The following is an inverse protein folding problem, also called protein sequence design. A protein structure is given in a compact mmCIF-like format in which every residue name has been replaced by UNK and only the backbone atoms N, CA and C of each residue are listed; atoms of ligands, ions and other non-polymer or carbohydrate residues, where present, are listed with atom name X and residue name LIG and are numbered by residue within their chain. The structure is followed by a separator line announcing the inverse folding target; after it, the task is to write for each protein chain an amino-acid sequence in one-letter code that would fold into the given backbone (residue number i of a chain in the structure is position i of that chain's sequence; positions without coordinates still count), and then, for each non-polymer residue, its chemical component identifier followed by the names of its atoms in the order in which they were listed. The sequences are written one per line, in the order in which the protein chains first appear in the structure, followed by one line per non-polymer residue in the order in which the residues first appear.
data_IF_708420357019
#
_entry.id   IF_708420357019
#
_cell.length_a   1.000
_cell.length_b   1.000
_cell.length_c   1.000
_cell.angle_alpha   90.00
_cell.angle_beta   90.00
_cell.angle_gamma   90.00
#
_symmetry.space_group_name_H-M   'P 1'
#
loop_
_entity.id
_entity.type
_entity.pdbx_description
1 polymer ?
#
# COMPACT_ATOMS: atom_id res chain seq x y z
N UNK A 1 12.62 7.53 12.75
CA UNK A 1 11.92 8.05 11.61
C UNK A 1 12.74 8.97 10.67
N UNK A 2 12.69 9.04 9.38
CA UNK A 2 13.54 10.08 8.70
C UNK A 2 12.70 9.91 7.10
N UNK A 3 11.98 11.21 6.93
CA UNK A 3 11.46 11.83 6.01
C UNK A 3 12.18 11.93 5.18
N UNK A 4 11.63 10.84 3.48
CA UNK A 4 12.82 11.10 2.29
C UNK A 4 11.61 11.33 1.44
N UNK A 5 12.25 12.83 0.79
CA UNK A 5 11.31 12.84 -0.32
C UNK A 5 12.46 12.46 -1.92
N UNK A 6 11.20 11.62 -2.43
CA UNK A 6 11.77 10.92 -3.85
C UNK A 6 12.36 11.05 -4.76
N UNK A 7 12.43 12.14 -4.97
CA UNK A 7 13.04 13.16 -5.79
C UNK A 7 14.50 13.84 -5.38
N UNK A 8 14.50 13.73 -4.34
CA UNK A 8 15.81 14.25 -3.62
C UNK A 8 16.29 13.52 -2.50
N UNK A 9 16.58 12.16 -2.67
CA UNK A 9 17.29 10.63 -1.58
C UNK A 9 18.43 11.11 -0.95
N UNK A 10 18.76 11.45 -0.01
CA UNK A 10 19.91 11.53 1.01
C UNK A 10 20.47 10.61 0.06
N UNK A 11 22.61 10.95 0.70
CA UNK A 11 22.93 10.34 0.21
C UNK A 11 22.87 8.73 0.94
N UNK A 12 22.78 9.11 2.65
CA UNK A 12 22.60 8.64 3.55
C UNK A 12 21.87 7.40 3.68
N UNK A 13 20.67 7.65 2.64
CA UNK A 13 19.45 6.57 2.60
C UNK A 13 20.15 5.78 1.72
N UNK A 14 20.71 6.19 0.37
CA UNK A 14 21.21 5.47 -0.87
C UNK A 14 22.19 4.61 -0.41
N UNK A 15 22.93 4.64 0.62
CA UNK A 15 23.93 4.25 1.28
C UNK A 15 23.68 3.07 2.13
N UNK A 16 22.00 3.06 2.84
CA UNK A 16 21.59 2.03 3.68
C UNK A 16 20.86 1.41 3.16
N UNK A 17 19.87 1.63 1.56
CA UNK A 17 18.69 0.63 0.58
C UNK A 17 19.90 0.16 0.02
N UNK A 18 19.77 -1.41 -0.23
CA UNK A 18 20.11 -1.84 -1.17
C UNK A 18 19.39 -1.60 -2.69
N UNK A 19 18.01 -0.91 -2.37
CA UNK A 19 16.75 -0.89 -3.31
C UNK A 19 16.98 0.41 -4.02
N UNK A 20 17.64 1.49 -2.95
CA UNK A 20 17.29 2.42 -3.17
C UNK A 20 15.88 3.50 -2.90
N UNK A 21 15.07 2.64 -2.65
CA UNK A 21 13.41 2.70 -2.75
C UNK A 21 12.47 2.63 -1.17
N UNK A 22 11.97 2.99 -1.20
CA UNK A 22 11.28 3.82 0.60
C UNK A 22 10.09 2.70 0.19
N UNK A 23 9.55 2.31 1.77
CA UNK A 23 10.34 2.21 2.67
C UNK A 23 11.35 1.79 2.74
N UNK A 24 12.45 1.85 3.74
CA UNK A 24 13.59 0.74 4.05
C UNK A 24 13.78 1.04 5.36
N UNK A 25 13.77 -0.24 6.28
CA UNK A 25 14.00 -0.15 7.71
C UNK A 25 15.81 -0.18 7.51
N UNK A 26 16.40 0.03 8.65
CA UNK A 26 17.40 -0.09 8.93
C UNK A 26 17.76 -0.60 10.46
N UNK A 27 17.80 -1.81 10.71
CA UNK A 27 18.23 -2.65 11.76
C UNK A 27 19.72 -2.32 12.33
N UNK A 28 20.32 -3.28 13.47
CA UNK A 28 21.56 -3.34 13.83
C UNK A 28 22.17 -3.66 12.68
N UNK A 29 22.23 -5.07 12.31
CA UNK A 29 22.21 -5.91 11.97
C UNK A 29 22.21 -6.37 10.67
N UNK A 30 20.45 -5.27 10.07
CA UNK A 30 20.19 -5.61 8.41
C UNK A 30 19.43 -4.48 8.19
N UNK A 31 18.92 -4.87 6.97
CA UNK A 31 18.36 -3.97 6.01
C UNK A 31 16.80 -4.60 5.57
N UNK A 32 16.02 -3.96 5.71
CA UNK A 32 14.40 -4.72 4.58
C UNK A 32 14.00 -3.34 4.53
N UNK A 33 14.17 -3.69 2.87
CA UNK A 33 14.01 -2.63 2.35
C UNK A 33 12.00 -2.45 1.15
N UNK A 34 11.93 -4.00 1.30
CA UNK A 34 10.19 -3.82 0.99
C UNK A 34 9.22 -3.81 2.08
N UNK A 35 7.93 -2.78 1.63
CA UNK A 35 7.10 -2.56 2.85
C UNK A 35 6.48 -4.04 3.32
N UNK A 36 6.34 -4.99 2.41
CA UNK A 36 5.61 -5.90 3.14
C UNK A 36 6.28 -6.85 4.05
N UNK A 37 7.71 -6.84 3.81
CA UNK A 37 8.66 -7.10 4.75
C UNK A 37 8.39 -6.47 5.91
N UNK A 38 8.56 -5.42 6.21
CA UNK A 38 8.91 -4.32 6.88
C UNK A 38 7.27 -4.71 7.91
N UNK A 39 6.58 -4.83 7.01
CA UNK A 39 5.27 -4.78 7.91
C UNK A 39 5.51 -6.33 8.67
N UNK A 40 5.63 -7.21 7.76
CA UNK A 40 5.63 -8.89 8.69
C UNK A 40 6.67 -8.85 9.25
N UNK A 41 8.03 -8.06 9.66
CA UNK A 41 8.53 -7.98 10.20
C UNK A 41 8.26 -7.18 12.00
N UNK A 42 7.46 -6.36 11.61
CA UNK A 42 7.13 -5.70 12.45
C UNK A 42 5.63 -6.30 13.64
N UNK A 43 4.89 -6.76 12.84
CA UNK A 43 3.93 -8.03 13.20
C UNK A 43 3.99 -9.27 13.83
N UNK A 44 5.30 -9.74 13.50
CA UNK A 44 6.40 -11.01 14.21
C UNK A 44 6.83 -10.32 15.36
N UNK A 45 7.20 -8.88 15.74
CA UNK A 45 7.47 -8.39 17.15
C UNK A 45 6.06 -8.50 17.97
N UNK A 46 5.12 -7.95 17.33
CA UNK A 46 4.04 -7.84 18.25
C UNK A 46 2.56 -7.76 17.05
N UNK A 47 1.30 -8.46 17.38
CA UNK A 47 0.47 -8.46 16.52
C UNK A 47 -0.61 -8.51 17.86
N UNK A 48 -1.08 -7.59 18.05
CA UNK A 48 -2.08 -7.80 19.16
C UNK A 48 -4.06 -8.10 18.39
N UNK A 49 -3.57 -7.18 17.44
CA UNK A 49 -5.02 -7.52 16.12
C UNK A 49 -4.89 -8.76 15.39
N UNK A 50 -4.32 -9.57 15.64
CA UNK A 50 -3.85 -10.81 14.81
C UNK A 50 -3.99 -10.31 13.09
N UNK A 51 -3.39 -9.47 12.89
CA UNK A 51 -3.14 -9.09 11.45
C UNK A 51 -2.82 -10.49 10.39
N UNK A 52 -1.38 -11.17 11.10
CA UNK A 52 -0.72 -12.66 10.35
C UNK A 52 -2.37 -13.44 10.76
N UNK A 53 -2.41 -13.91 11.09
CA UNK A 53 -3.72 -14.84 11.42
C UNK A 53 -4.79 -15.10 10.21
N UNK A 54 -4.51 -15.19 8.83
CA UNK A 54 -5.30 -14.99 7.88
C UNK A 54 -5.11 -16.13 7.09
N UNK A 55 -5.72 -16.68 6.38
CA UNK A 55 -5.46 -17.80 4.88
C UNK A 55 -4.17 -17.53 4.20
N UNK A 56 -3.71 -18.97 4.05
CA UNK A 56 -2.30 -18.67 3.08
C UNK A 56 -2.66 -17.96 1.39
N UNK A 57 -4.00 -17.40 1.32
CA UNK A 57 -4.74 -16.78 -0.03
C UNK A 57 -4.30 -15.64 -0.08
N UNK A 58 -4.72 -14.95 1.31
CA UNK A 58 -3.84 -13.53 1.27
C UNK A 58 -2.65 -13.12 1.13
N UNK A 59 -1.88 -13.73 1.35
CA UNK A 59 -0.24 -13.57 0.83
C UNK A 59 -0.34 -14.04 -0.63
N UNK A 60 -0.88 -14.56 -1.45
CA UNK A 60 -1.28 -14.36 -2.63
C UNK A 60 -1.70 -13.43 -3.20
N UNK A 61 -3.24 -13.08 -2.54
CA UNK A 61 -3.74 -11.45 -3.12
C UNK A 61 -2.87 -10.41 -2.79
N UNK A 62 -1.65 -10.49 -2.03
CA UNK A 62 -0.79 -9.34 -1.87
C UNK A 62 0.52 -9.39 -3.07
N UNK A 63 1.00 -10.65 -3.48
CA UNK A 63 1.75 -11.00 -4.45
C UNK A 63 0.99 -10.31 -5.64
N UNK A 64 -0.38 -10.97 -5.85
CA UNK A 64 -0.75 -10.68 -6.65
C UNK A 64 -1.45 -9.23 -6.92
N UNK A 65 -1.41 -8.42 -6.05
CA UNK A 65 -1.34 -6.45 -5.96
C UNK A 65 -0.29 -6.24 -6.80
N UNK A 66 1.12 -6.31 -6.33
CA UNK A 66 2.18 -6.28 -6.64
C UNK A 66 2.34 -6.41 -8.60
N UNK A 67 2.01 -7.49 -8.71
CA UNK A 67 2.32 -8.19 -9.75
C UNK A 67 1.51 -8.00 -10.87
N UNK A 68 0.17 -7.85 -10.61
CA UNK A 68 -0.91 -7.35 -11.53
C UNK A 68 -1.65 -5.90 -11.63
N UNK A 69 -1.39 -5.79 -9.95
CA UNK A 69 -2.65 -4.39 -10.05
C UNK A 69 -1.29 -3.28 -10.34
N UNK A 70 -0.46 -3.23 -9.59
CA UNK A 70 0.20 -1.87 -9.29
C UNK A 70 0.92 -1.75 -10.47
N UNK A 71 1.27 -2.63 -11.80
CA UNK A 71 1.79 -2.24 -12.94
C UNK A 71 0.28 -1.38 -13.87
N UNK A 72 -0.55 -1.82 -13.26
CA UNK A 72 -1.60 -1.31 -14.33
C UNK A 72 -2.67 -0.39 -13.81
N UNK A 73 -2.39 -0.34 -12.18
CA UNK A 73 -2.36 1.56 -11.99
C UNK A 73 -1.83 1.99 -12.28
N UNK A 74 -0.10 2.14 -12.05
CA UNK A 74 1.00 3.02 -12.34
C UNK A 74 0.69 3.62 -14.20
N UNK A 75 0.26 2.25 -14.86
CA UNK A 75 0.25 3.22 -16.34
C UNK A 75 -0.91 3.89 -16.27
N UNK A 76 -2.02 3.58 -15.61
CA UNK A 76 -3.42 4.06 -15.69
C UNK A 76 -2.97 5.76 -15.21
N UNK A 77 -2.49 5.75 -14.07
CA UNK A 77 -2.71 6.81 -13.14
C UNK A 77 -1.23 7.90 -13.77
N UNK A 78 0.11 7.54 -14.52
CA UNK A 78 0.86 7.82 -14.87
C UNK A 78 1.21 7.98 -16.58
N UNK A 79 -0.09 7.87 -16.93
CA UNK A 79 -0.35 7.31 -18.93
C UNK A 79 0.75 8.26 -19.93
N UNK A 80 1.56 9.34 -19.32
CA UNK A 80 2.33 10.28 -19.40
C UNK A 80 4.09 9.93 -19.63
N UNK A 81 3.95 8.54 -18.38
CA UNK A 81 5.22 7.76 -18.42
C UNK A 81 5.58 6.58 -19.72
N UNK A 82 4.44 6.19 -19.80
CA UNK A 82 4.34 4.74 -20.34
C UNK A 82 3.70 5.15 -21.97
N UNK A 83 4.11 5.75 -22.55
CA UNK A 83 3.52 6.59 -23.97
C UNK A 83 3.65 5.47 -24.72
N UNK A 84 4.13 4.36 -24.89
CA UNK A 84 4.20 2.96 -25.62
C UNK A 84 3.04 1.95 -25.58
N UNK A 85 2.15 2.53 -24.34
CA UNK A 85 1.04 1.64 -23.62
C UNK A 85 -0.45 2.27 -23.35
N UNK A 86 -1.29 1.70 -23.98
CA UNK A 86 -2.77 2.15 -23.70
C UNK A 86 -3.48 2.06 -22.50
N UNK A 87 -3.30 3.16 -22.23
CA UNK A 87 -3.49 3.59 -20.97
C UNK A 87 -5.45 3.15 -20.35
N UNK A 88 -6.34 2.76 -21.59
CA UNK A 88 -7.57 2.20 -21.53
C UNK A 88 -7.34 0.93 -20.90
N UNK A 89 -6.55 0.15 -22.09
CA UNK A 89 -6.27 -1.29 -21.37
C UNK A 89 -5.69 -1.40 -19.97
N UNK A 90 -4.84 -0.81 -19.91
CA UNK A 90 -4.58 -1.13 -18.50
C UNK A 90 -5.32 -0.74 -17.49
N UNK A 91 -6.25 0.37 -17.74
CA UNK A 91 -7.34 0.70 -17.17
C UNK A 91 -8.48 -0.64 -16.62
N UNK A 92 -8.91 -1.44 -17.71
CA UNK A 92 -9.56 -2.08 -18.09
C UNK A 92 -9.23 -4.10 -16.84
N UNK A 93 -7.53 -4.01 -16.79
CA UNK A 93 -7.17 -4.82 -16.84
C UNK A 93 -6.83 -4.42 -15.23
N UNK A 94 -7.09 -3.41 -14.40
CA UNK A 94 -7.30 -2.78 -13.13
C UNK A 94 -8.88 -3.26 -12.86
N UNK A 95 -9.37 -2.54 -13.34
CA UNK A 95 -10.89 -3.05 -13.16
C UNK A 95 -11.32 -4.62 -13.19
N UNK A 96 -10.61 -5.59 -13.85
CA UNK A 96 -10.79 -7.03 -13.77
C UNK A 96 -10.57 -7.36 -12.19
N UNK A 97 -9.31 -6.71 -12.01
CA UNK A 97 -8.86 -7.43 -10.71
C UNK A 97 -9.48 -6.44 -9.73
N UNK A 98 -10.04 -5.18 -9.44
CA UNK A 98 -10.89 -5.00 -8.32
C UNK A 98 -12.14 -5.61 -8.36
N UNK A 99 -12.79 -5.63 -9.57
CA UNK A 99 -14.04 -6.97 -9.70
C UNK A 99 -13.69 -7.96 -8.90
N UNK A 100 -12.48 -8.76 -9.55
CA UNK A 100 -12.36 -10.12 -8.45
C UNK A 100 -11.86 -9.70 -7.08
N UNK A 101 -11.84 -8.68 -6.29
CA UNK A 101 -11.43 -8.05 -4.94
C UNK A 101 -12.23 -8.39 -4.25
N UNK A 102 -13.53 -6.99 -4.72
CA UNK A 102 -14.81 -6.87 -4.59
C UNK A 102 -15.44 -8.56 -4.05
N UNK A 103 -15.68 -9.52 -5.02
CA UNK A 103 -16.33 -10.77 -5.05
C UNK A 103 -15.69 -11.84 -3.86
N UNK A 104 -14.38 -11.38 -3.15
CA UNK A 104 -13.99 -12.14 -2.60
C UNK A 104 -14.18 -11.28 -0.96
N UNK A 105 -14.48 -9.95 -1.07
CA UNK A 105 -14.58 -9.39 0.22
C UNK A 105 -15.62 -10.40 0.78
N UNK A 106 -15.53 -11.35 2.17
CA UNK A 106 -16.63 -12.00 2.90
C UNK A 106 -17.62 -11.28 4.11
N UNK A 107 -17.09 -10.16 4.65
CA UNK A 107 -17.46 -9.52 5.64
C UNK A 107 -17.50 -7.91 5.24
N UNK A 108 -16.96 -6.64 6.39
CA UNK A 108 -16.34 -5.68 6.58
C UNK A 108 -14.53 -5.72 5.66
N UNK A 109 -14.07 -6.87 5.62
CA UNK A 109 -13.05 -6.78 5.22
C UNK A 109 -12.79 -8.43 4.49
N UNK A 110 -11.44 -8.61 4.08
CA UNK A 110 -11.15 -9.91 3.27
C UNK A 110 -11.81 -11.40 3.69
N UNK A 111 -11.57 -10.81 4.87
CA UNK A 111 -11.79 -12.68 5.99
C UNK A 111 -12.21 -12.08 6.97
N UNK A 112 -12.99 -11.32 7.05
CA UNK A 112 -14.61 -10.99 8.26
C UNK A 112 -14.39 -10.00 8.49
N UNK A 113 -14.92 -9.53 10.10
CA UNK A 113 -15.34 -8.27 10.54
C UNK A 113 -14.02 -7.63 11.12
N UNK A 114 -12.74 -8.30 10.60
CA UNK A 114 -11.37 -7.63 11.02
C UNK A 114 -10.50 -7.48 10.06
N UNK A 115 -10.02 -6.15 9.78
CA UNK A 115 -9.32 -6.40 9.00
C UNK A 115 -7.70 -7.68 9.31
N UNK A 116 -7.11 -7.70 7.94
CA UNK A 116 -5.90 -9.05 8.03
C UNK A 116 -4.74 -8.19 6.89
N UNK A 117 -3.26 -8.67 7.28
CA UNK A 117 -2.40 -8.09 6.62
C UNK A 117 -2.71 -7.63 5.48
N UNK A 118 -3.32 -8.68 4.15
CA UNK A 118 -3.77 -8.83 3.27
C UNK A 118 -4.59 -7.03 2.94
N UNK A 119 -5.57 -7.16 3.94
CA UNK A 119 -6.14 -5.72 3.70
C UNK A 119 -5.57 -4.79 3.68
N UNK A 120 -4.50 -4.61 4.79
CA UNK A 120 -3.49 -3.31 4.71
C UNK A 120 -2.67 -2.96 3.92
N UNK A 121 -2.16 -4.44 3.34
CA UNK A 121 -1.31 -4.11 2.00
C UNK A 121 -2.02 -4.14 0.79
N UNK A 122 -3.26 -4.36 0.67
CA UNK A 122 -4.08 -3.82 -0.66
C UNK A 122 -4.44 -2.55 -0.43
N UNK A 123 -4.87 -2.03 0.29
CA UNK A 123 -5.88 -0.90 0.97
C UNK A 123 -5.00 0.32 -0.14
N UNK A 124 -3.91 0.54 0.14
CA UNK A 124 -2.93 1.81 -0.38
C UNK A 124 -2.69 1.75 -1.68
N UNK A 125 -3.32 0.75 -2.89
CA UNK A 125 -2.69 0.32 -3.91
C UNK A 125 -4.63 0.96 -4.31
N UNK A 126 -5.47 0.27 -3.92
CA UNK A 126 -7.04 0.62 -4.48
C UNK A 126 -7.35 2.04 -3.95
N UNK A 127 -7.36 2.35 -2.86
CA UNK A 127 -7.20 4.06 -2.35
C UNK A 127 -6.61 4.84 -3.91
N UNK A 128 -5.63 4.58 -4.44
CA UNK A 128 -4.62 5.20 -5.14
C UNK A 128 -5.39 5.16 -6.55
N UNK A 129 -5.75 4.21 -6.72
CA UNK A 129 -6.48 4.40 -8.21
C UNK A 129 -8.14 4.72 -8.19
N UNK A 130 -9.04 4.37 -6.90
CA UNK A 130 -10.02 5.14 -6.70
C UNK A 130 -9.58 6.71 -6.60
N UNK A 131 -8.56 7.24 -6.47
CA UNK A 131 -8.33 8.95 -6.37
C UNK A 131 -7.75 9.20 -7.92
N UNK A 132 -8.16 8.20 -8.52
CA UNK A 132 -7.75 8.63 -10.31
C UNK A 132 -9.13 9.47 -10.69
N UNK A 133 -10.51 8.75 -10.17
CA UNK A 133 -11.52 9.29 -10.49
C UNK A 133 -12.93 8.82 -9.67
N UNK A 134 -12.59 9.41 -8.46
CA UNK A 134 -13.33 8.94 -7.47
C UNK A 134 -14.60 8.98 -7.56
N UNK A 135 -15.50 9.62 -8.29
CA UNK A 135 -16.63 9.60 -8.62
C UNK A 135 -17.47 8.88 -9.60
N UNK A 136 -16.63 8.34 -10.67
CA UNK A 136 -16.34 7.03 -11.63
C UNK A 136 -16.39 5.84 -10.59
N UNK A 137 -15.49 5.85 -9.92
CA UNK A 137 -15.32 4.84 -8.72
C UNK A 137 -16.41 4.84 -8.13
N UNK A 138 -17.16 5.71 -7.23
CA UNK A 138 -18.32 5.07 -6.42
C UNK A 138 -19.20 4.62 -7.07
N UNK A 139 -19.67 4.99 -8.02
CA UNK A 139 -21.09 4.98 -9.62
C UNK A 139 -20.40 3.30 -9.94
N UNK A 140 -19.41 2.75 -10.45
CA UNK A 140 -19.29 1.47 -10.56
C UNK A 140 -19.95 0.46 -9.90
N UNK A 141 -20.49 0.47 -9.22
CA UNK A 141 -21.21 -0.52 -8.61
C UNK A 141 -20.66 -2.08 -7.64
N UNK A 142 -19.57 -2.09 -7.60
CA UNK A 142 -18.38 -2.94 -6.53
C UNK A 142 -18.73 -2.49 -5.10
N UNK A 143 -20.25 -2.56 -4.52
CA UNK A 143 -20.01 -2.28 -3.15
C UNK A 143 -19.39 -2.20 -2.05
N UNK A 144 -19.35 -3.80 -1.89
CA UNK A 144 -17.88 -4.44 -1.26
C UNK A 144 -16.63 -3.56 -0.77
N UNK A 145 -16.54 -3.36 -2.35
CA UNK A 145 -14.87 -2.71 -2.12
C UNK A 145 -15.29 -1.41 -1.81
N UNK A 146 -16.22 -0.62 -2.01
CA UNK A 146 -16.39 0.72 -1.99
C UNK A 146 -16.65 0.76 -0.18
N UNK A 147 -17.59 -0.16 0.55
CA UNK A 147 -17.64 -0.06 2.15
C UNK A 147 -16.14 -0.55 2.72
N UNK A 148 -15.13 -1.62 1.95
CA UNK A 148 -14.40 -1.70 2.64
C UNK A 148 -13.18 -0.70 2.04
N UNK A 149 -13.35 -0.01 1.87
CA UNK A 149 -12.01 1.48 1.07
C UNK A 149 -12.34 2.34 1.67
N UNK A 150 -14.16 2.51 2.48
CA UNK A 150 -14.18 3.71 3.60
C UNK A 150 -14.48 3.13 4.61
N UNK A 151 -14.41 1.76 5.00
CA UNK A 151 -13.87 1.65 6.49
C UNK A 151 -12.47 1.84 6.75
N UNK A 152 -11.42 1.94 5.87
CA UNK A 152 -10.14 1.91 6.11
C UNK A 152 -9.85 3.44 5.77
N UNK A 153 -10.27 4.48 5.37
CA UNK A 153 -9.99 6.09 5.02
C UNK A 153 -10.91 6.94 6.31
N UNK A 154 -12.25 6.33 6.57
CA UNK A 154 -12.84 6.48 8.11
C UNK A 154 -11.83 6.08 9.15
N UNK A 155 -10.98 5.18 9.40
CA UNK A 155 -10.47 4.79 10.07
C UNK A 155 -9.15 5.75 11.11
N UNK A 156 -9.35 5.91 12.72
CA UNK A 156 -8.51 6.52 12.99
C UNK A 156 -6.89 6.08 12.57
N UNK A 157 -6.61 4.40 12.38
CA UNK A 157 -5.66 4.03 11.93
C UNK A 157 -4.92 4.97 10.81
N UNK A 158 -5.80 4.95 9.38
CA UNK A 158 -5.61 5.92 8.20
C UNK A 158 -5.42 7.25 8.70
N UNK A 159 -6.29 7.83 9.29
CA UNK A 159 -6.00 9.30 10.31
C UNK A 159 -4.59 9.70 10.84
N UNK A 160 -3.95 8.41 11.68
CA UNK A 160 -2.84 8.46 12.36
C UNK A 160 -1.49 8.39 11.46
N UNK A 161 -1.89 7.73 10.28
CA UNK A 161 -0.84 7.28 8.79
C UNK A 161 -0.80 8.38 8.11
N UNK A 162 -1.50 9.29 8.21
CA UNK A 162 -1.11 10.55 7.13
C UNK A 162 -0.79 11.63 7.72
N UNK A 163 0.19 11.53 8.91
CA UNK A 163 0.89 12.63 9.78
C UNK A 163 2.17 13.23 8.42
N UNK A 164 2.40 14.23 8.21
CA UNK A 164 3.24 14.56 8.01
C UNK A 164 4.47 14.51 8.43
N UNK A 165 5.99 14.50 8.39
CA UNK A 165 7.12 14.65 8.82
C UNK A 165 7.74 15.53 7.95
N UNK A 166 8.98 16.84 8.38
CA UNK A 166 9.80 17.35 8.01
C UNK A 166 10.77 16.24 7.35
N UNK A 167 11.58 16.79 5.70
CA UNK A 167 12.54 16.26 5.03
C UNK A 167 13.26 16.00 6.06
N UNK A 168 14.10 15.06 6.35
CA UNK A 168 15.33 14.47 7.61
C UNK A 168 16.68 15.67 6.51
N UNK A 169 17.48 15.71 7.16
CA UNK A 169 18.50 16.33 7.00
C UNK A 169 19.99 16.00 7.88
N UNK A 170 20.95 15.76 7.04
CA UNK A 170 22.29 15.45 8.28
C UNK A 170 22.11 16.31 9.77
N UNK A 171 22.41 15.49 10.88
CA UNK A 171 22.27 16.15 11.91
C UNK A 171 21.03 16.82 12.38
N UNK A 172 19.67 16.54 11.72
CA UNK A 172 18.16 16.56 12.50
C UNK A 172 18.54 15.56 13.28
N UNK A 173 17.88 16.40 14.45
CA UNK A 173 16.98 15.63 15.30
C UNK A 173 16.34 14.60 15.30
N UNK A 174 16.44 13.07 16.34
CA UNK A 174 15.56 11.92 16.27
C UNK A 174 14.40 12.51 16.03
N UNK A 175 13.68 11.45 15.11
CA UNK A 175 12.27 11.24 14.93
C UNK A 175 11.62 10.27 15.61
N UNK A 176 11.36 10.04 16.67
CA UNK A 176 10.59 8.79 17.48
C UNK A 176 9.45 8.64 16.83
N UNK A 177 9.25 7.08 16.12
CA UNK A 177 7.95 6.68 16.02
C UNK A 177 7.03 6.37 16.96
N UNK A 178 5.90 6.68 16.66
CA UNK A 178 5.06 6.13 17.91
C UNK A 178 4.93 4.48 18.49
#
# INVERSE_FOLDING_TARGET
LREVVLKDKPHEFLKASNSGTVPCLQLKDQIIDESIDIMIWALRKNDPEGWLDMPAEGYRLIDEVEKKFKPNLDKTKYATRYPQNDSKVSKNLAIEYLINLDKKIKGEFLYGEQPKLADIAIFPFVRQFANIDINWFNEFGWQKLQNWLNAFVGSNMFDKSQKKFVKWRPAADPVFFP
#
